data_IF_195445618507
#
_entry.id   IF_195445618507
#
_cell.length_a   1.000
_cell.length_b   1.000
_cell.length_c   1.000
_cell.angle_alpha   90.00
_cell.angle_beta   90.00
_cell.angle_gamma   90.00
#
_symmetry.space_group_name_H-M   'P 1'
#
loop_
_entity.id
_entity.type
_entity.pdbx_description
1 polymer ?
#
# COMPACT_ATOMS: atom_id res chain seq x y z
N UNK A 1 -36.86 -54.03 43.54
CA UNK A 1 -37.05 -52.77 43.88
C UNK A 1 -36.05 -52.06 44.98
N UNK A 2 -35.15 -51.25 45.04
CA UNK A 2 -35.19 -49.95 44.34
C UNK A 2 -34.03 -49.89 43.48
N UNK A 3 -34.09 -49.24 41.96
CA UNK A 3 -32.89 -48.42 41.56
C UNK A 3 -32.45 -47.27 42.28
N UNK A 4 -31.43 -46.52 42.66
CA UNK A 4 -31.01 -45.10 42.70
C UNK A 4 -29.69 -44.87 41.59
N UNK A 5 -30.47 -44.49 40.55
CA UNK A 5 -29.19 -44.03 39.54
C UNK A 5 -28.59 -42.60 40.19
N UNK A 6 -27.56 -42.61 40.58
CA UNK A 6 -26.59 -41.09 41.15
C UNK A 6 -26.78 -40.31 39.94
N UNK A 7 -26.91 -38.93 39.90
CA UNK A 7 -27.41 -38.40 39.13
C UNK A 7 -26.10 -37.43 38.86
N UNK A 8 -25.37 -36.84 38.00
CA UNK A 8 -24.30 -35.54 37.80
C UNK A 8 -23.49 -35.41 38.04
N UNK A 9 -22.71 -35.88 37.31
CA UNK A 9 -21.27 -35.02 37.18
C UNK A 9 -20.91 -35.43 35.11
N UNK A 10 -22.01 -33.98 34.67
CA UNK A 10 -21.62 -33.64 32.90
C UNK A 10 -20.55 -32.44 33.75
N UNK A 11 -19.44 -32.26 33.68
CA UNK A 11 -18.43 -31.39 33.69
C UNK A 11 -18.89 -30.98 32.29
N UNK A 12 -19.33 -29.88 31.72
CA UNK A 12 -19.46 -29.24 30.68
C UNK A 12 -17.86 -28.37 30.49
N UNK A 13 -17.00 -29.12 29.77
CA UNK A 13 -15.75 -28.65 29.52
C UNK A 13 -16.18 -27.05 28.93
N UNK A 14 -16.54 -25.97 28.87
CA UNK A 14 -16.46 -24.77 28.51
C UNK A 14 -15.26 -24.74 27.58
N UNK A 15 -15.05 -25.13 26.61
CA UNK A 15 -14.04 -24.47 25.52
C UNK A 15 -14.41 -23.01 25.48
N UNK A 16 -13.90 -22.07 26.03
CA UNK A 16 -13.89 -20.64 25.39
C UNK A 16 -12.98 -20.83 24.14
N UNK A 17 -13.81 -20.23 23.44
CA UNK A 17 -12.54 -20.13 22.22
C UNK A 17 -12.27 -18.80 21.93
N UNK A 18 -10.47 -19.59 21.72
CA UNK A 18 -9.48 -18.41 21.72
C UNK A 18 -9.52 -17.99 20.33
N UNK A 19 -10.43 -16.39 20.68
CA UNK A 19 -10.35 -15.43 19.94
C UNK A 19 -9.10 -15.29 18.77
N UNK A 20 -8.52 -15.84 18.36
CA UNK A 20 -7.49 -15.88 17.34
C UNK A 20 -7.51 -14.50 17.27
N UNK A 21 -6.61 -13.41 17.31
CA UNK A 21 -6.22 -12.30 16.89
C UNK A 21 -5.72 -12.42 15.60
N UNK A 22 -6.82 -12.29 14.59
CA UNK A 22 -6.19 -12.78 12.95
C UNK A 22 -4.96 -11.43 12.98
N UNK A 23 -4.39 -12.11 12.54
CA UNK A 23 -3.04 -11.17 12.15
C UNK A 23 -3.41 -9.53 11.45
N UNK A 24 -3.19 -8.43 11.93
CA UNK A 24 -3.20 -7.06 10.44
C UNK A 24 -2.98 -7.46 9.31
N UNK A 25 -4.04 -7.11 8.59
CA UNK A 25 -3.31 -6.92 6.98
C UNK A 25 -2.40 -6.70 6.61
N UNK A 26 -1.65 -5.65 7.12
CA UNK A 26 -0.72 -4.91 6.62
C UNK A 26 0.67 -6.51 7.04
N UNK A 27 0.12 -7.48 7.80
CA UNK A 27 1.20 -8.87 7.87
C UNK A 27 0.69 -9.54 6.81
N UNK A 28 -0.24 -9.71 6.64
CA UNK A 28 -0.52 -11.24 6.28
C UNK A 28 -0.86 -10.71 4.38
N UNK A 29 -1.22 -9.55 3.99
CA UNK A 29 -1.11 -9.40 2.64
C UNK A 29 -0.17 -8.80 1.95
N UNK A 30 -0.30 -9.57 0.59
CA UNK A 30 0.71 -9.46 -0.61
C UNK A 30 1.17 -8.34 -1.15
N UNK A 31 1.75 -7.44 -2.05
CA UNK A 31 2.43 -6.33 -2.42
C UNK A 31 1.01 -6.26 -3.40
N UNK A 32 0.62 -7.53 -4.36
CA UNK A 32 -0.18 -7.68 -5.44
C UNK A 32 -1.58 -7.30 -4.78
N UNK A 33 -2.12 -7.44 -3.69
CA UNK A 33 -3.18 -7.74 -2.56
C UNK A 33 -3.51 -6.10 -2.32
N UNK A 34 -2.15 -5.43 -1.58
CA UNK A 34 -2.64 -3.68 -1.30
C UNK A 34 -2.50 -3.32 -2.73
N UNK A 35 -1.71 -3.46 -4.04
CA UNK A 35 -2.11 -3.15 -5.28
C UNK A 35 -3.66 -3.09 -5.72
N UNK A 36 -4.13 -4.12 -5.49
CA UNK A 36 -5.47 -4.09 -6.18
C UNK A 36 -6.77 -3.29 -4.87
N UNK A 37 -6.37 -3.28 -3.75
CA UNK A 37 -7.53 -2.51 -3.03
C UNK A 37 -7.11 -0.92 -2.82
N UNK A 38 -5.48 -0.53 -3.70
CA UNK A 38 -5.26 0.64 -4.00
C UNK A 38 -6.24 1.15 -5.77
N UNK A 39 -6.24 -0.09 -6.56
CA UNK A 39 -7.08 0.33 -7.76
C UNK A 39 -8.83 0.22 -7.23
N UNK A 40 -9.33 -0.29 -6.58
CA UNK A 40 -11.05 0.16 -5.63
C UNK A 40 -11.16 1.08 -5.22
N UNK A 41 -9.94 1.52 -4.15
CA UNK A 41 -10.30 2.74 -3.68
C UNK A 41 -10.12 4.08 -4.57
N UNK A 42 -8.85 3.74 -5.78
CA UNK A 42 -9.33 4.92 -7.22
C UNK A 42 -10.39 4.75 -7.70
N UNK A 43 -10.98 3.44 -7.82
CA UNK A 43 -12.87 3.43 -8.54
C UNK A 43 -13.38 3.78 -7.42
N UNK A 44 -13.64 4.19 -6.38
CA UNK A 44 -14.70 4.92 -5.49
C UNK A 44 -14.04 6.27 -5.13
N UNK A 45 -13.26 6.83 -5.84
CA UNK A 45 -12.92 8.25 -5.61
C UNK A 45 -11.95 8.45 -4.26
N UNK A 46 -11.77 7.33 -3.46
CA UNK A 46 -10.65 7.79 -1.80
C UNK A 46 -9.54 7.71 -2.62
N UNK A 47 -8.64 8.88 -3.10
CA UNK A 47 -7.62 9.06 -3.37
C UNK A 47 -6.33 8.70 -2.09
N UNK A 48 -7.21 9.12 -1.42
CA UNK A 48 -6.43 9.12 0.25
C UNK A 48 -5.87 7.94 0.40
N UNK A 49 -6.93 6.81 0.85
CA UNK A 49 -6.80 5.59 0.40
C UNK A 49 -5.88 4.63 -0.32
N UNK A 50 -6.31 5.29 -1.63
CA UNK A 50 -5.57 4.71 -2.78
C UNK A 50 -4.04 5.04 -2.79
N UNK A 51 -3.59 6.40 -2.20
CA UNK A 51 -2.09 6.31 -2.23
C UNK A 51 -1.50 5.68 -1.01
N UNK A 52 -2.19 5.57 0.54
CA UNK A 52 -1.59 4.30 1.17
C UNK A 52 -1.41 3.03 0.37
N UNK A 53 -2.40 2.43 0.28
CA UNK A 53 -2.38 1.38 0.10
C UNK A 53 -1.09 1.43 -1.39
N UNK A 54 -1.13 1.91 -2.50
CA UNK A 54 0.09 2.15 -3.16
C UNK A 54 1.46 2.24 -2.44
N UNK A 55 1.67 2.63 -1.35
CA UNK A 55 3.07 2.83 -0.55
C UNK A 55 3.54 1.68 -0.27
N UNK A 56 1.92 1.28 0.51
CA UNK A 56 2.40 -0.29 0.77
C UNK A 56 2.71 -1.34 -0.09
N UNK A 57 1.79 -1.41 -1.32
CA UNK A 57 2.30 -2.56 -2.17
C UNK A 57 3.83 -2.25 -2.57
N UNK A 58 4.19 -0.58 -3.16
CA UNK A 58 5.03 -0.09 -3.81
C UNK A 58 6.65 -0.67 -3.10
N UNK A 59 6.16 -0.25 -1.72
CA UNK A 59 7.53 -0.62 -0.84
C UNK A 59 7.31 -2.48 -0.55
N UNK A 60 6.54 -3.28 -0.81
CA UNK A 60 6.73 -4.88 -0.93
C UNK A 60 7.19 -4.62 -1.87
N UNK A 61 7.45 -4.31 -3.55
CA UNK A 61 8.10 -4.49 -4.18
C UNK A 61 7.51 -4.67 -5.32
N UNK A 62 5.84 -4.22 -5.42
CA UNK A 62 5.05 -4.49 -6.43
C UNK A 62 5.54 -3.38 -7.50
N UNK A 63 5.83 -4.14 -8.80
CA UNK A 63 6.20 -3.04 -9.57
C UNK A 63 5.25 -2.18 -10.12
N UNK A 64 4.39 -2.44 -10.58
CA UNK A 64 2.67 -1.70 -11.24
C UNK A 64 2.57 -0.97 -9.94
N UNK A 65 2.48 -1.10 -8.67
CA UNK A 65 2.38 0.12 -8.06
C UNK A 65 3.83 0.98 -7.56
N UNK A 66 4.19 0.58 -8.10
CA UNK A 66 5.63 1.82 -8.44
C UNK A 66 5.43 2.68 -9.12
N UNK A 67 5.32 2.16 -10.54
CA UNK A 67 4.81 2.86 -11.65
C UNK A 67 3.63 3.80 -11.58
N UNK A 68 2.37 2.87 -10.82
CA UNK A 68 1.40 4.08 -10.29
C UNK A 68 1.42 5.05 -9.70
N UNK A 69 2.38 4.85 -8.24
CA UNK A 69 2.82 5.33 -7.23
C UNK A 69 3.17 7.07 -8.02
N UNK A 70 4.73 6.35 -9.05
CA UNK A 70 5.55 7.70 -9.60
C UNK A 70 4.42 8.43 -10.02
N UNK A 71 3.41 7.83 -11.65
CA UNK A 71 2.68 8.69 -11.73
C UNK A 71 1.93 9.73 -11.13
N UNK A 72 1.07 9.14 -9.85
CA UNK A 72 0.29 9.71 -9.41
C UNK A 72 0.92 10.71 -8.29
N UNK A 73 2.02 10.73 -7.99
CA UNK A 73 3.17 11.76 -7.35
C UNK A 73 3.76 12.62 -8.29
N UNK A 74 3.10 12.79 -9.75
CA UNK A 74 3.93 13.53 -10.86
C UNK A 74 2.68 14.43 -11.06
N UNK A 75 1.70 13.61 -10.92
CA UNK A 75 0.61 14.30 -11.63
C UNK A 75 -0.48 14.94 -11.18
N UNK A 76 -0.48 14.17 -9.90
CA UNK A 76 -1.99 13.77 -9.06
C UNK A 76 -2.58 14.99 -9.04
N UNK A 77 -2.42 15.86 -9.24
CA UNK A 77 -3.39 17.31 -9.07
C UNK A 77 -4.08 17.57 -10.27
N UNK A 78 -3.54 16.79 -10.94
CA UNK A 78 -4.43 17.78 -12.56
C UNK A 78 -5.33 16.13 -12.41
N UNK A 79 -4.81 15.06 -11.93
CA UNK A 79 -5.55 13.60 -12.70
C UNK A 79 -6.74 13.42 -11.36
N UNK A 80 -6.33 14.18 -10.08
CA UNK A 80 -7.11 13.10 -8.88
C UNK A 80 -7.55 14.62 -7.64
N UNK A 81 -7.20 15.63 -8.28
CA UNK A 81 -7.39 17.08 -7.85
C UNK A 81 -6.38 17.29 -6.53
N UNK A 82 -6.82 18.68 -6.46
CA UNK A 82 -6.14 18.76 -5.38
C UNK A 82 -6.00 18.72 -3.89
N UNK A 83 -6.49 17.58 -3.44
CA UNK A 83 -6.15 16.43 -2.30
C UNK A 83 -5.06 16.10 -2.61
N UNK A 84 -4.58 15.59 -3.79
CA UNK A 84 -3.37 14.58 -4.02
C UNK A 84 -2.56 15.26 -4.27
N UNK A 85 -1.30 15.52 -3.36
CA UNK A 85 -0.74 16.78 -3.97
C UNK A 85 0.94 15.84 -4.42
N UNK A 86 1.19 16.96 -5.61
CA UNK A 86 2.76 15.76 -6.20
C UNK A 86 3.85 15.71 -5.25
N UNK A 87 4.41 15.10 -5.64
CA UNK A 87 5.88 15.22 -4.90
C UNK A 87 6.75 14.37 -5.78
N UNK A 88 7.39 14.86 -6.64
CA UNK A 88 8.45 14.66 -7.59
C UNK A 88 9.49 13.68 -7.05
N UNK A 89 9.99 14.24 -5.95
CA UNK A 89 10.95 13.53 -5.35
C UNK A 89 10.58 11.89 -4.87
N UNK A 90 9.40 11.92 -4.44
CA UNK A 90 9.06 10.23 -3.75
C UNK A 90 8.73 9.66 -5.61
N UNK A 91 8.28 11.04 -6.36
CA UNK A 91 7.91 10.19 -7.38
C UNK A 91 9.24 9.47 -8.45
N UNK A 92 10.64 10.30 -7.99
CA UNK A 92 11.66 9.41 -8.76
C UNK A 92 12.48 8.89 -8.03
N UNK A 93 11.71 8.19 -6.81
CA UNK A 93 12.35 7.03 -6.26
C UNK A 93 11.95 5.85 -6.67
N UNK A 94 10.64 5.92 -6.83
CA UNK A 94 9.61 4.62 -7.12
C UNK A 94 9.95 4.86 -8.65
N UNK A 95 10.19 5.57 -9.59
CA UNK A 95 10.18 5.43 -10.80
C UNK A 95 12.18 4.95 -11.16
N UNK A 96 12.43 4.84 -10.11
CA UNK A 96 13.77 4.27 -10.21
C UNK A 96 14.00 2.65 -9.58
N UNK A 97 13.44 2.34 -8.54
CA UNK A 97 12.77 1.33 -8.36
C UNK A 97 12.27 0.38 -9.93
N UNK A 98 11.45 0.58 -9.82
CA UNK A 98 10.98 0.10 -11.12
C UNK A 98 11.30 -0.01 -12.32
N UNK A 99 12.50 0.99 -12.81
CA UNK A 99 13.05 0.94 -13.91
C UNK A 99 14.58 0.30 -13.66
N UNK A 100 15.16 -0.19 -12.45
CA UNK A 100 16.29 -1.21 -12.33
C UNK A 100 15.08 -2.49 -12.34
N UNK A 101 14.33 -2.63 -12.56
CA UNK A 101 13.88 -3.98 -12.70
C UNK A 101 13.12 -3.98 -14.48
N UNK A 102 13.27 -2.93 -15.11
CA UNK A 102 13.96 -3.37 -16.28
C UNK A 102 12.27 -2.36 -17.14
N UNK A 103 11.37 -2.05 -16.18
CA UNK A 103 10.22 -1.36 -16.76
C UNK A 103 10.13 -0.58 -17.79
N UNK A 104 9.76 -0.26 -18.77
CA UNK A 104 9.84 0.54 -19.82
C UNK A 104 9.13 1.53 -19.92
N UNK A 105 8.15 1.48 -19.08
CA UNK A 105 7.05 3.22 -18.56
C UNK A 105 7.74 3.33 -17.37
N UNK A 106 8.45 2.92 -16.58
CA UNK A 106 9.13 3.43 -15.43
C UNK A 106 10.52 4.20 -16.03
N UNK A 107 11.24 3.72 -16.95
CA UNK A 107 12.05 4.42 -18.22
C UNK A 107 11.55 5.72 -18.57
N UNK A 108 10.59 5.32 -18.82
CA UNK A 108 10.09 7.04 -19.57
C UNK A 108 9.73 7.75 -18.30
N UNK A 109 9.11 7.46 -17.27
CA UNK A 109 8.74 8.24 -15.66
C UNK A 109 10.22 8.71 -15.09
N UNK A 110 11.24 7.95 -15.13
CA UNK A 110 12.74 8.63 -14.44
C UNK A 110 12.89 9.64 -15.56
N UNK A 111 12.82 9.40 -16.82
CA UNK A 111 13.79 10.24 -18.20
C UNK A 111 13.15 11.98 -17.61
N UNK A 112 11.48 11.96 -17.64
CA UNK A 112 11.00 13.26 -16.99
C UNK A 112 11.30 13.45 -15.72
N UNK A 113 11.34 12.71 -14.76
CA UNK A 113 11.35 13.34 -13.17
C UNK A 113 12.98 13.23 -13.16
N UNK A 114 14.18 13.22 -13.75
CA UNK A 114 15.58 13.46 -13.85
C UNK A 114 15.71 14.44 -14.74
N UNK A 115 14.61 15.05 -15.32
CA UNK A 115 15.29 16.66 -16.40
C UNK A 115 14.28 17.78 -15.65
N UNK A 116 13.78 17.01 -14.21
CA UNK A 116 13.02 18.06 -13.64
C UNK A 116 14.02 18.14 -12.34
N UNK A 117 14.98 17.88 -11.80
CA UNK A 117 15.80 17.96 -10.58
C UNK A 117 16.51 19.28 -10.75
N UNK A 118 16.82 19.97 -11.91
CA UNK A 118 17.49 20.92 -11.98
C UNK A 118 16.54 22.40 -11.82
N UNK A 119 15.42 21.96 -12.17
CA UNK A 119 14.07 23.01 -11.43
C UNK A 119 14.26 23.43 -10.29
N UNK A 120 14.54 24.64 -10.02
CA UNK A 120 15.30 25.17 -8.42
C UNK A 120 13.76 24.69 -7.41
N UNK A 121 12.75 25.08 -7.95
CA UNK A 121 11.23 24.80 -7.11
C UNK A 121 11.77 23.32 -6.21
N UNK A 122 11.79 22.53 -7.56
CA UNK A 122 12.00 20.87 -7.16
C UNK A 122 12.73 20.58 -6.28
N UNK A 123 14.24 20.62 -6.38
CA UNK A 123 14.89 20.82 -6.02
C UNK A 123 15.19 21.04 -4.95
N UNK A 124 14.92 21.91 -4.32
CA UNK A 124 14.73 22.43 -2.54
C UNK A 124 13.61 21.73 -1.72
N UNK A 125 13.14 21.29 -2.25
CA UNK A 125 11.63 20.23 -1.71
C UNK A 125 12.11 18.76 -1.72
N UNK A 126 13.88 18.50 -2.29
CA UNK A 126 13.47 16.74 -2.09
C UNK A 126 14.03 16.12 -0.69
N UNK A 127 13.56 15.29 0.00
CA UNK A 127 13.58 14.65 0.90
C UNK A 127 13.56 13.22 0.41
N UNK A 128 14.65 12.53 0.92
CA UNK A 128 14.26 10.51 0.79
C UNK A 128 12.99 10.25 1.59
N UNK A 129 12.71 9.49 0.77
CA UNK A 129 11.18 9.21 0.92
C UNK A 129 10.88 8.57 2.46
N UNK A 130 10.02 8.71 3.02
CA UNK A 130 9.80 8.09 4.31
C UNK A 130 9.83 6.66 4.57
N UNK A 131 10.35 6.27 5.37
CA UNK A 131 10.54 4.78 5.16
C UNK A 131 8.68 4.08 5.53
N UNK A 132 7.78 3.21 4.57
CA UNK A 132 6.57 3.07 4.55
C UNK A 132 6.94 1.59 6.07
N UNK A 133 6.39 2.08 6.99
CA UNK A 133 6.53 0.65 7.80
C UNK A 133 5.25 0.33 7.71
#
# INVERSE_FOLDING_TARGET
MVLTLAPWLFAAAVLAPAASAAAPLSEIATSEQFYQLALEARSEGDYAAMLMRLRQAATRGDLEAQEMLASVLLAGPALYGAGVKADPCEAMHWAHLALERGSATARHQWMVLNGLRDVPRIRKGCRPPPLYR
#
